data_IF_760744373603
#
_entry.id   IF_760744373603
#
_cell.length_a   1.000
_cell.length_b   1.000
_cell.length_c   1.000
_cell.angle_alpha   90.00
_cell.angle_beta   90.00
_cell.angle_gamma   90.00
#
_symmetry.space_group_name_H-M   'P 1'
#
loop_
_entity.id
_entity.type
_entity.pdbx_description
1 polymer ?
#
# COMPACT_ATOMS: atom_id res chain seq x y z
N UNK A 1 2.86 5.43 10.05
CA UNK A 1 3.49 5.77 11.61
C UNK A 1 3.86 7.09 12.10
N UNK A 2 4.51 7.58 11.03
CA UNK A 2 4.70 8.90 11.25
C UNK A 2 3.73 9.76 11.87
N UNK A 3 2.55 9.63 11.09
CA UNK A 3 0.69 10.47 11.03
C UNK A 3 0.51 10.68 12.33
N UNK A 4 0.72 8.94 13.12
CA UNK A 4 0.21 8.56 14.54
C UNK A 4 0.80 9.49 15.36
N UNK A 5 2.34 9.48 15.18
CA UNK A 5 2.71 10.15 16.06
C UNK A 5 3.04 11.65 16.00
N UNK A 6 2.80 12.15 14.87
CA UNK A 6 1.98 13.32 15.10
C UNK A 6 0.90 13.82 15.49
N UNK A 7 -0.23 13.37 15.56
CA UNK A 7 -1.61 12.82 15.76
C UNK A 7 -1.63 12.19 17.13
N UNK A 8 -1.32 12.57 18.50
CA UNK A 8 -1.09 12.28 19.65
C UNK A 8 -2.88 11.28 20.12
N UNK A 9 -3.74 12.02 19.62
CA UNK A 9 -5.74 11.72 19.71
C UNK A 9 -5.92 10.08 19.30
N UNK A 10 -4.59 10.33 18.23
CA UNK A 10 -4.97 9.17 17.48
C UNK A 10 -4.31 7.62 17.46
N UNK A 11 -3.00 8.59 18.16
CA UNK A 11 -2.31 7.04 18.79
C UNK A 11 -2.98 6.48 20.67
N UNK A 12 -3.51 7.26 21.19
CA UNK A 12 -3.92 7.32 22.59
C UNK A 12 -5.57 6.24 22.08
N UNK A 13 -6.13 6.53 21.38
CA UNK A 13 -7.26 5.87 20.70
C UNK A 13 -7.07 4.04 20.12
N UNK A 14 -6.00 4.47 19.94
CA UNK A 14 -5.14 3.04 19.39
C UNK A 14 -4.66 2.44 20.64
N UNK A 15 -3.84 2.51 21.43
CA UNK A 15 -3.95 1.97 22.53
C UNK A 15 -4.77 1.32 23.45
N UNK A 16 -5.77 2.26 23.77
CA UNK A 16 -7.05 2.00 24.42
C UNK A 16 -7.66 0.80 23.97
N UNK A 17 -7.26 0.64 22.72
CA UNK A 17 -8.41 -0.16 21.83
C UNK A 17 -7.27 -1.54 22.01
N UNK A 18 -6.27 -1.65 22.07
CA UNK A 18 -5.00 -2.83 22.46
C UNK A 18 -5.16 -3.09 23.89
N UNK A 19 -5.20 -2.40 24.78
CA UNK A 19 -5.52 -2.33 26.17
C UNK A 19 -6.74 -3.37 26.39
N UNK A 20 -7.88 -2.61 25.87
CA UNK A 20 -8.93 -3.24 25.51
C UNK A 20 -9.16 -5.22 25.59
N UNK A 21 -8.61 -5.29 24.36
CA UNK A 21 -9.04 -6.37 23.25
C UNK A 21 -7.76 -7.51 23.78
N UNK A 22 -6.43 -7.24 24.07
CA UNK A 22 -5.06 -8.08 24.13
C UNK A 22 -4.86 -7.94 25.78
N UNK A 23 -5.26 -6.99 26.66
CA UNK A 23 -4.55 -6.37 27.82
C UNK A 23 -3.20 -6.38 27.94
N UNK A 24 -2.57 -6.17 29.19
CA UNK A 24 -0.97 -5.96 29.18
C UNK A 24 -0.18 -7.10 29.81
N UNK A 25 -0.70 -7.92 29.69
CA UNK A 25 0.09 -9.10 30.04
C UNK A 25 0.56 -10.46 29.36
N UNK A 26 0.04 -10.44 28.12
CA UNK A 26 0.41 -10.84 26.63
C UNK A 26 0.67 -10.49 25.45
N UNK A 27 1.39 -10.67 24.42
CA UNK A 27 1.79 -10.34 23.25
C UNK A 27 0.56 -10.61 22.10
N UNK A 28 0.54 -9.46 21.62
CA UNK A 28 -0.41 -10.12 20.49
C UNK A 28 -0.54 -10.77 19.47
N UNK A 29 -1.62 -11.44 19.40
CA UNK A 29 -1.50 -12.92 18.46
C UNK A 29 -2.54 -12.11 17.53
N UNK A 30 -2.43 -13.08 16.02
CA UNK A 30 -2.96 -12.83 14.82
C UNK A 30 -4.27 -13.41 14.98
N UNK A 31 -5.02 -14.42 16.01
CA UNK A 31 -6.53 -14.34 16.45
C UNK A 31 -7.27 -12.97 16.72
N UNK A 32 -6.52 -12.10 17.53
CA UNK A 32 -6.64 -11.19 18.05
C UNK A 32 -7.38 -10.20 16.94
N UNK A 33 -6.27 -9.90 15.97
CA UNK A 33 -6.47 -8.70 14.67
C UNK A 33 -7.89 -8.65 14.28
N UNK A 34 -9.13 -9.92 14.66
CA UNK A 34 -10.72 -9.52 14.11
C UNK A 34 -10.98 -8.43 14.70
N UNK A 35 -10.88 -8.34 16.18
CA UNK A 35 -11.09 -7.60 17.53
C UNK A 35 -10.43 -6.21 17.34
N UNK A 36 -9.58 -6.05 16.67
CA UNK A 36 -8.72 -4.59 16.23
C UNK A 36 -8.97 -3.92 15.30
N UNK A 37 -9.98 -3.48 14.97
CA UNK A 37 -10.99 -2.55 13.98
C UNK A 37 -10.70 -1.02 13.95
N UNK A 38 -10.08 -0.17 14.95
CA UNK A 38 -9.55 0.97 15.03
C UNK A 38 -7.85 0.96 14.73
N UNK A 39 -7.00 -0.20 14.90
CA UNK A 39 -5.67 -0.45 14.72
C UNK A 39 -5.68 -0.56 13.16
N UNK A 40 -6.78 -1.54 12.81
CA UNK A 40 -6.93 -1.81 11.11
C UNK A 40 -6.99 -0.44 10.72
N UNK A 41 -8.20 -0.53 10.79
CA UNK A 41 -8.76 1.33 10.12
C UNK A 41 -7.40 2.26 9.93
N UNK A 42 -6.23 2.36 11.01
CA UNK A 42 -5.59 3.33 11.15
C UNK A 42 -3.96 2.94 9.83
N UNK A 43 -4.06 1.45 10.10
CA UNK A 43 -2.75 0.87 9.00
C UNK A 43 -3.71 1.33 7.22
N UNK A 44 -4.82 1.05 7.41
CA UNK A 44 -5.46 1.53 5.80
C UNK A 44 -5.43 2.72 5.64
N UNK A 45 -5.72 3.68 6.11
CA UNK A 45 -5.29 5.02 6.60
C UNK A 45 -3.71 5.29 6.09
N UNK A 46 -3.07 5.11 6.65
CA UNK A 46 -1.20 5.15 6.46
C UNK A 46 -1.26 4.58 5.12
N UNK A 47 -1.80 3.86 4.59
CA UNK A 47 -1.78 3.89 3.48
C UNK A 47 -2.23 3.99 1.91
N UNK A 48 -3.33 4.90 2.42
CA UNK A 48 -3.92 5.93 1.38
C UNK A 48 -3.00 7.29 1.35
N UNK A 49 -2.63 7.46 2.49
CA UNK A 49 -1.62 8.78 2.62
C UNK A 49 -0.38 8.21 1.61
N UNK A 50 0.35 6.94 2.20
CA UNK A 50 1.41 7.19 1.83
C UNK A 50 1.44 5.50 0.98
N UNK A 51 1.17 5.14 0.07
CA UNK A 51 1.12 4.36 -1.14
C UNK A 51 2.49 4.01 -0.73
N UNK A 52 2.88 2.56 -0.71
CA UNK A 52 4.30 1.66 -0.98
C UNK A 52 4.76 2.07 -2.21
N UNK A 53 3.59 1.85 -3.29
CA UNK A 53 3.43 1.65 -4.81
C UNK A 53 2.70 3.03 -5.35
N UNK A 54 2.78 4.14 -5.58
CA UNK A 54 1.73 4.76 -6.23
C UNK A 54 1.46 4.56 -7.56
N UNK A 55 2.11 4.14 -8.45
CA UNK A 55 2.23 2.92 -9.50
C UNK A 55 2.29 1.47 -9.62
N UNK A 56 0.82 1.11 -9.11
CA UNK A 56 1.23 -0.54 -9.69
C UNK A 56 1.90 -0.95 -10.14
N UNK A 57 2.43 -2.50 -10.15
CA UNK A 57 2.97 -2.84 -11.64
C UNK A 57 2.64 -2.71 -12.69
N UNK A 58 2.73 -2.22 -14.08
CA UNK A 58 2.45 -1.66 -15.22
C UNK A 58 1.59 -3.53 -15.60
N UNK A 59 0.77 -3.37 -15.91
CA UNK A 59 -0.90 -4.24 -16.30
C UNK A 59 -0.80 -4.04 -17.95
N UNK A 60 -1.06 -4.74 -18.53
CA UNK A 60 -1.41 -5.21 -19.94
C UNK A 60 -2.39 -5.99 -20.54
N UNK A 61 -3.41 -5.82 -21.10
CA UNK A 61 -4.07 -6.58 -21.70
C UNK A 61 -3.94 -7.77 -22.59
N UNK A 62 -3.98 -9.25 -22.27
CA UNK A 62 -3.61 -10.48 -23.33
C UNK A 62 -4.65 -10.39 -24.21
N UNK A 63 -5.69 -9.54 -24.30
CA UNK A 63 -6.19 -9.47 -25.82
C UNK A 63 -6.89 -8.30 -26.07
N UNK A 64 -7.29 -8.07 -27.53
CA UNK A 64 -7.73 -6.57 -27.62
C UNK A 64 -8.87 -6.35 -26.98
N UNK A 65 -9.07 -5.18 -25.99
CA UNK A 65 -10.17 -5.29 -25.30
C UNK A 65 -10.42 -3.50 -25.67
N UNK A 66 -11.87 -3.12 -25.59
CA UNK A 66 -12.15 -1.83 -25.58
C UNK A 66 -12.78 -1.42 -24.24
N UNK A 67 -12.79 0.02 -23.41
CA UNK A 67 -13.07 0.14 -22.76
C UNK A 67 -13.51 1.64 -22.65
N UNK A 68 -14.92 1.63 -22.98
CA UNK A 68 -15.76 2.91 -23.18
C UNK A 68 -15.69 3.01 -24.88
N UNK A 69 -14.74 4.67 -25.40
CA UNK A 69 -14.06 4.52 -26.28
C UNK A 69 -12.05 4.51 -26.34
N UNK A 70 -12.23 3.86 -25.84
CA UNK A 70 -10.42 3.47 -25.45
C UNK A 70 -10.27 2.03 -26.39
N UNK A 71 -9.83 1.93 -27.43
CA UNK A 71 -9.49 0.46 -27.86
C UNK A 71 -7.53 0.50 -27.27
N UNK A 72 -7.83 -0.67 -26.07
CA UNK A 72 -5.79 -1.55 -25.87
C UNK A 72 -5.79 -2.20 -26.89
N UNK A 73 -4.86 -2.32 -27.73
CA UNK A 73 -3.87 -3.54 -28.23
C UNK A 73 -3.10 -4.33 -27.59
N UNK A 74 -3.53 -5.58 -28.05
CA UNK A 74 -2.46 -6.56 -27.70
C UNK A 74 -1.15 -6.66 -27.66
N UNK A 75 -0.31 -6.94 -26.49
CA UNK A 75 1.10 -7.12 -26.39
C UNK A 75 2.31 -6.39 -27.23
N UNK A 76 2.16 -5.61 -28.46
CA UNK A 76 3.30 -5.09 -28.88
C UNK A 76 3.60 -3.44 -28.74
N UNK A 77 3.48 -3.11 -27.67
CA UNK A 77 3.79 -1.80 -27.19
C UNK A 77 4.57 -1.51 -25.79
N UNK A 78 4.89 -3.06 -25.50
CA UNK A 78 5.51 -3.16 -23.45
C UNK A 78 6.99 -3.16 -23.73
N UNK A 79 7.58 -3.72 -24.67
CA UNK A 79 9.02 -3.66 -24.91
C UNK A 79 9.56 -2.50 -24.96
N UNK A 80 9.16 -1.18 -25.44
CA UNK A 80 9.85 0.42 -25.47
C UNK A 80 9.28 0.58 -23.90
N UNK A 81 8.37 1.05 -23.58
CA UNK A 81 8.39 1.31 -22.48
C UNK A 81 9.12 0.73 -21.08
N UNK A 82 8.97 -0.89 -20.83
CA UNK A 82 9.68 -1.34 -20.30
C UNK A 82 11.18 -1.18 -19.86
N UNK A 83 12.18 -0.94 -21.27
CA UNK A 83 13.32 -0.88 -20.82
C UNK A 83 13.39 0.65 -20.61
N UNK A 84 12.68 1.74 -20.54
CA UNK A 84 12.85 3.01 -20.02
C UNK A 84 12.85 3.64 -18.77
N UNK A 85 11.87 2.68 -18.29
CA UNK A 85 11.54 2.01 -16.55
C UNK A 85 12.89 1.74 -15.59
N UNK A 86 12.83 0.31 -16.44
CA UNK A 86 14.05 -0.30 -15.67
C UNK A 86 15.35 0.75 -15.94
N UNK A 87 16.27 1.39 -16.90
CA UNK A 87 16.87 2.67 -17.05
C UNK A 87 16.56 3.83 -15.66
N UNK A 88 15.66 3.85 -15.60
CA UNK A 88 15.32 5.43 -14.55
C UNK A 88 14.97 4.68 -13.03
N UNK A 89 15.01 3.44 -12.58
CA UNK A 89 15.15 2.63 -11.58
C UNK A 89 16.47 2.13 -11.26
N UNK A 90 17.04 2.19 -12.16
CA UNK A 90 18.38 1.40 -12.37
C UNK A 90 19.53 2.89 -11.95
N UNK A 91 19.26 3.77 -12.49
CA UNK A 91 20.49 5.05 -12.46
C UNK A 91 19.38 6.21 -11.12
N UNK A 92 18.22 5.54 -10.21
CA UNK A 92 17.65 6.41 -9.07
C UNK A 92 18.30 5.05 -8.18
N UNK A 93 19.17 4.38 -8.04
CA UNK A 93 19.93 2.94 -7.20
C UNK A 93 21.21 3.28 -7.09
N UNK A 94 22.01 3.93 -8.07
CA UNK A 94 23.19 4.29 -8.28
C UNK A 94 23.78 5.47 -7.58
N UNK A 95 23.55 6.45 -6.81
CA UNK A 95 24.17 7.80 -5.90
C UNK A 95 24.16 7.28 -4.56
N UNK A 96 25.55 6.42 -4.21
CA UNK A 96 26.35 6.51 -3.45
C UNK A 96 27.94 6.50 -3.38
#
# INVERSE_FOLDING_TARGET
>A
MAEMLNQPEVLKKAVEELDSVVGRERLVQESDFHRLNYIKACVREAFRLHPVAPFNVPHMSTADSSYGKIAFGAEKACDRQWRSQKVALATASGGR
#
